data_IF_936567813719
#
_entry.id   IF_936567813719
#
_cell.length_a   1.000
_cell.length_b   1.000
_cell.length_c   1.000
_cell.angle_alpha   90.00
_cell.angle_beta   90.00
_cell.angle_gamma   90.00
#
_symmetry.space_group_name_H-M   'P 1'
#
loop_
_entity.id
_entity.type
_entity.pdbx_description
1 polymer ?
#
# COMPACT_ATOMS: atom_id res chain seq x y z
N UNK A 1 -3.27 24.12 -22.42
CA UNK A 1 -3.51 23.30 -21.20
C UNK A 1 -3.85 21.81 -20.93
N UNK A 2 -3.64 21.15 -19.82
CA UNK A 2 -4.34 20.47 -19.80
C UNK A 2 -6.08 20.28 -19.71
N UNK A 3 -6.40 20.28 -20.85
CA UNK A 3 -8.25 20.40 -21.15
C UNK A 3 -9.06 19.34 -20.42
N UNK A 4 -8.60 17.65 -19.90
CA UNK A 4 -8.78 16.70 -19.42
C UNK A 4 -8.20 15.86 -18.51
N UNK A 5 -8.18 16.43 -17.15
CA UNK A 5 -7.42 15.67 -16.46
C UNK A 5 -8.46 15.58 -14.89
N UNK A 6 -8.79 14.45 -14.65
CA UNK A 6 -9.37 14.08 -13.60
C UNK A 6 -8.77 13.39 -11.96
N UNK A 7 -9.37 13.62 -11.29
CA UNK A 7 -8.47 13.17 -9.89
C UNK A 7 -9.67 12.53 -9.10
N UNK A 8 -9.08 11.38 -8.00
CA UNK A 8 -9.89 10.90 -7.77
C UNK A 8 -10.45 11.67 -6.15
N UNK A 9 -11.54 11.56 -6.14
CA UNK A 9 -12.27 12.15 -4.68
C UNK A 9 -11.99 11.11 -3.66
N UNK A 10 -11.44 11.98 -2.90
CA UNK A 10 -11.16 11.52 -1.85
C UNK A 10 -9.95 10.52 -1.56
N UNK A 11 -9.13 10.38 -2.43
CA UNK A 11 -8.33 9.46 -3.33
C UNK A 11 -8.27 8.04 -3.19
N UNK A 12 -7.16 7.22 -2.98
CA UNK A 12 -7.31 5.92 -2.71
C UNK A 12 -7.65 5.22 -1.73
N UNK A 13 -8.17 5.44 -0.70
CA UNK A 13 -9.06 5.01 0.37
C UNK A 13 -10.51 5.09 0.36
N UNK A 14 -10.79 6.26 -0.09
CA UNK A 14 -12.04 6.42 -0.22
C UNK A 14 -12.73 5.35 -1.75
N UNK A 15 -11.70 5.35 -2.75
CA UNK A 15 -11.69 4.47 -3.89
C UNK A 15 -12.17 2.94 -3.18
N UNK A 16 -11.10 2.52 -2.57
CA UNK A 16 -11.38 0.98 -2.02
C UNK A 16 -12.70 1.10 -1.17
N UNK A 17 -12.92 2.23 -0.84
CA UNK A 17 -14.16 1.80 0.51
C UNK A 17 -15.47 1.62 -0.93
N UNK A 18 -15.28 2.86 -1.86
CA UNK A 18 -16.56 2.48 -2.52
C UNK A 18 -16.99 1.95 -3.73
N UNK A 19 -15.53 1.02 -3.98
CA UNK A 19 -15.63 -0.05 -4.95
C UNK A 19 -15.40 -1.53 -4.35
N UNK A 20 -14.93 -1.61 -3.61
CA UNK A 20 -14.31 -3.01 -2.81
C UNK A 20 -13.19 -2.95 -3.47
N UNK A 21 -12.45 -2.25 -3.74
CA UNK A 21 -11.24 -2.74 -4.53
C UNK A 21 -11.24 -3.10 -5.63
N UNK A 22 -12.22 -2.32 -6.58
CA UNK A 22 -12.28 -3.16 -7.91
C UNK A 22 -11.14 -2.28 -8.91
N UNK A 23 -10.51 -3.23 -9.74
CA UNK A 23 -9.29 -2.84 -10.15
C UNK A 23 -8.32 -2.45 -9.31
N UNK A 24 -8.24 -2.87 -8.41
CA UNK A 24 -7.19 -2.63 -7.45
C UNK A 24 -6.20 -3.64 -7.39
N UNK A 25 -4.90 -3.67 -7.68
CA UNK A 25 -4.16 -4.68 -7.34
C UNK A 25 -2.36 -4.40 -6.37
N UNK A 26 -2.47 -5.55 -5.66
CA UNK A 26 -1.33 -5.19 -4.46
C UNK A 26 -1.96 -4.23 -3.13
N UNK A 27 -1.48 -4.22 -2.29
CA UNK A 27 -1.58 -3.35 -1.12
C UNK A 27 -1.49 -1.91 -1.61
N UNK A 28 -2.59 -1.18 0.10
CA UNK A 28 -2.48 0.30 -0.52
C UNK A 28 -1.47 0.54 0.97
N UNK A 29 -0.14 1.18 0.43
CA UNK A 29 0.73 1.88 1.44
C UNK A 29 0.43 2.90 2.66
N UNK A 30 0.21 3.10 3.37
CA UNK A 30 0.11 4.11 4.60
C UNK A 30 1.28 4.77 5.28
N UNK A 31 1.32 5.60 5.68
CA UNK A 31 2.06 6.28 6.45
C UNK A 31 2.18 6.65 7.99
N UNK A 32 1.92 5.10 8.29
CA UNK A 32 1.70 5.20 10.08
C UNK A 32 2.26 3.50 9.88
N UNK A 33 2.15 3.06 10.98
CA UNK A 33 2.46 1.61 12.03
C UNK A 33 1.85 0.83 11.10
N UNK A 34 0.99 0.95 10.34
CA UNK A 34 0.30 0.09 9.68
C UNK A 34 0.86 -0.58 8.11
N UNK A 35 2.03 0.26 7.84
CA UNK A 35 2.42 0.54 6.43
C UNK A 35 2.02 0.02 5.39
N UNK A 36 1.08 -1.08 5.36
CA UNK A 36 0.42 -1.42 4.28
C UNK A 36 -1.14 -1.57 4.44
N UNK A 37 -2.54 -2.04 3.75
CA UNK A 37 -3.60 -2.19 4.25
C UNK A 37 -4.00 -3.14 3.26
N UNK A 38 -4.71 -4.14 3.16
CA UNK A 38 -5.64 -4.57 2.01
C UNK A 38 -6.73 -3.77 1.36
N UNK A 39 -7.40 -4.63 0.77
CA UNK A 39 -8.64 -4.24 -0.54
C UNK A 39 -9.80 -3.73 0.48
N UNK A 40 -9.32 -4.35 1.55
CA UNK A 40 -10.71 -4.15 2.60
C UNK A 40 -10.05 -3.50 3.44
N UNK A 41 -9.48 -2.48 3.35
CA UNK A 41 -8.65 -1.48 4.41
C UNK A 41 -8.50 -2.13 5.87
N UNK A 42 -8.06 -3.26 5.87
CA UNK A 42 -7.56 -4.28 6.61
C UNK A 42 -6.23 -3.55 6.96
N UNK A 43 -5.03 -3.87 7.86
CA UNK A 43 -3.54 -4.37 8.29
C UNK A 43 -3.08 -5.49 7.50
N UNK A 44 -2.19 -4.95 6.99
CA UNK A 44 -1.54 -6.39 6.65
C UNK A 44 0.27 -6.54 7.43
N UNK A 45 0.26 -8.18 7.15
CA UNK A 45 1.63 -8.52 8.04
C UNK A 45 2.72 -8.14 6.65
N UNK A 46 3.06 -6.29 7.13
CA UNK A 46 3.84 -6.46 6.38
C UNK A 46 5.26 -4.99 7.17
N UNK A 47 6.45 -4.76 6.83
CA UNK A 47 7.38 -4.09 7.96
C UNK A 47 8.21 -3.19 6.90
N UNK A 48 9.05 -2.11 7.23
CA UNK A 48 10.08 -1.49 6.22
C UNK A 48 10.67 -2.28 6.95
N UNK A 49 11.99 -2.75 5.78
CA UNK A 49 13.51 -2.88 6.06
C UNK A 49 14.43 -1.75 6.79
N UNK A 50 15.11 -2.01 7.64
CA UNK A 50 15.66 -1.06 8.36
C UNK A 50 16.29 -0.41 7.66
N UNK A 51 16.82 -1.08 7.01
CA UNK A 51 18.28 -0.26 6.39
C UNK A 51 18.04 0.66 4.83
N UNK A 52 16.62 -0.19 4.06
CA UNK A 52 16.72 0.35 2.88
C UNK A 52 15.03 0.74 2.89
N UNK A 53 14.15 0.95 3.58
CA UNK A 53 12.96 1.16 3.64
C UNK A 53 12.02 0.20 2.93
N UNK A 54 12.35 -0.52 2.17
CA UNK A 54 11.65 -1.18 1.61
C UNK A 54 10.12 -1.72 2.35
N UNK A 55 8.82 -2.37 1.82
CA UNK A 55 8.09 -3.06 2.28
C UNK A 55 8.61 -4.59 2.08
N UNK A 56 8.46 -5.18 3.23
CA UNK A 56 8.79 -6.45 3.30
C UNK A 56 7.48 -7.12 4.00
N UNK A 57 7.85 -8.50 3.76
CA UNK A 57 6.80 -9.46 4.45
C UNK A 57 7.37 -9.69 6.15
N UNK A 58 6.46 -9.21 7.23
CA UNK A 58 6.83 -8.92 8.36
C UNK A 58 7.21 -10.57 8.74
N UNK A 59 6.63 -11.56 8.82
CA UNK A 59 7.23 -13.23 9.16
C UNK A 59 8.79 -13.68 8.37
N UNK A 60 9.15 -13.02 7.29
CA UNK A 60 9.96 -13.22 6.79
C UNK A 60 11.58 -13.34 7.76
N UNK A 61 12.03 -13.56 7.52
CA UNK A 61 13.21 -13.75 8.84
C UNK A 61 14.57 -13.90 7.73
N UNK A 62 14.13 -13.94 6.18
CA UNK A 62 15.09 -14.22 5.34
C UNK A 62 15.30 -12.84 5.10
N UNK A 63 16.18 -11.74 4.83
CA UNK A 63 16.53 -10.45 4.87
C UNK A 63 16.31 -10.13 3.41
N UNK A 64 15.44 -8.57 3.66
CA UNK A 64 15.50 -7.72 2.42
C UNK A 64 16.11 -8.15 1.31
N UNK A 65 15.83 -8.79 0.13
CA UNK A 65 15.96 -9.37 -1.38
C UNK A 65 16.65 -8.31 -1.52
N UNK A 66 16.83 -6.75 -1.30
CA UNK A 66 17.38 -5.90 -2.14
C UNK A 66 18.76 -5.08 -1.17
N UNK A 67 18.76 -5.70 -0.17
CA UNK A 67 19.64 -5.11 0.53
C UNK A 67 20.92 -6.38 1.22
N UNK A 68 20.68 -7.73 0.72
CA UNK A 68 21.31 -8.88 1.28
C UNK A 68 22.40 -8.66 2.23
#
# INVERSE_FOLDING_TARGET
>A
GIDSFKQLKGGIINYLNETEGKHWDGECFVFDDRITLDKGLNPTYKKLCPKCQQVINAFDRTKCEVCR
#
